data_IF_943712425878
#
_entry.id   IF_943712425878
#
_cell.length_a   1.000
_cell.length_b   1.000
_cell.length_c   1.000
_cell.angle_alpha   90.00
_cell.angle_beta   90.00
_cell.angle_gamma   90.00
#
_symmetry.space_group_name_H-M   'P 1'
#
loop_
_entity.id
_entity.type
_entity.pdbx_description
1 polymer ?
#
# COMPACT_ATOMS: atom_id res chain seq x y z
N UNK A 1 -17.68 -18.45 34.13
CA UNK A 1 -18.33 -19.05 33.39
C UNK A 1 -17.12 -20.18 32.97
N UNK A 2 -17.50 -21.29 32.19
CA UNK A 2 -16.68 -22.12 31.60
C UNK A 2 -15.43 -21.90 30.78
N UNK A 3 -14.41 -21.85 31.00
CA UNK A 3 -13.32 -22.28 29.65
C UNK A 3 -14.03 -23.23 29.51
N UNK A 4 -14.62 -23.07 27.82
CA UNK A 4 -14.79 -24.16 27.05
C UNK A 4 -13.53 -25.47 26.58
N UNK A 5 -13.79 -26.11 28.00
CA UNK A 5 -12.55 -27.31 28.25
C UNK A 5 -12.94 -28.25 26.77
N UNK A 6 -11.97 -28.44 26.33
CA UNK A 6 -11.67 -29.59 25.38
C UNK A 6 -12.46 -29.46 23.81
N UNK A 7 -12.30 -28.52 22.77
CA UNK A 7 -12.71 -28.29 21.62
C UNK A 7 -11.76 -28.39 20.42
N UNK A 8 -10.66 -29.11 21.16
CA UNK A 8 -9.46 -29.65 20.55
C UNK A 8 -8.80 -30.72 20.97
N UNK A 9 -9.20 -31.91 20.23
CA UNK A 9 -7.98 -33.03 20.46
C UNK A 9 -6.54 -32.69 20.18
N UNK A 10 -5.89 -33.30 20.99
CA UNK A 10 -4.19 -33.73 21.08
C UNK A 10 -3.85 -33.76 19.31
N UNK A 11 -4.68 -35.05 18.68
CA UNK A 11 -4.88 -35.16 17.48
C UNK A 11 -5.12 -33.80 16.57
N UNK A 12 -6.06 -33.15 16.78
CA UNK A 12 -6.14 -32.03 16.00
C UNK A 12 -5.41 -31.20 16.23
N UNK A 13 -4.62 -30.64 17.30
CA UNK A 13 -3.24 -29.77 17.25
C UNK A 13 -2.51 -30.27 16.56
N UNK A 14 -1.89 -31.53 16.68
CA UNK A 14 -1.02 -32.25 15.85
C UNK A 14 -1.19 -31.58 14.37
N UNK A 15 -2.63 -32.21 13.52
CA UNK A 15 -2.68 -32.12 12.54
C UNK A 15 -2.75 -30.71 12.15
N UNK A 16 -3.48 -29.48 12.88
CA UNK A 16 -2.85 -28.07 12.80
C UNK A 16 -1.63 -27.96 12.95
N UNK A 17 -0.94 -28.51 13.87
CA UNK A 17 0.87 -28.20 13.16
C UNK A 17 1.28 -28.21 12.25
N UNK A 18 0.99 -29.67 11.53
CA UNK A 18 1.55 -30.05 10.56
C UNK A 18 0.46 -29.21 9.01
N UNK A 19 -0.28 -28.60 9.33
CA UNK A 19 -0.80 -27.74 8.21
C UNK A 19 -0.22 -26.35 8.29
N UNK A 20 0.43 -25.98 9.40
CA UNK A 20 0.92 -24.59 9.24
C UNK A 20 2.33 -25.15 9.23
N UNK A 21 2.92 -26.03 9.71
CA UNK A 21 4.77 -26.21 8.80
C UNK A 21 4.70 -26.20 7.02
N UNK A 22 3.79 -27.12 6.69
CA UNK A 22 3.80 -27.28 5.12
C UNK A 22 3.33 -25.91 4.66
N UNK A 23 2.32 -25.31 4.91
CA UNK A 23 2.20 -24.12 3.98
C UNK A 23 3.24 -22.76 4.55
N UNK A 24 4.08 -22.67 5.98
CA UNK A 24 4.97 -21.95 5.88
C UNK A 24 6.31 -21.92 5.23
N UNK A 25 6.78 -23.60 4.71
CA UNK A 25 7.75 -24.03 4.16
C UNK A 25 7.12 -23.28 2.34
N UNK A 26 6.16 -23.00 2.23
CA UNK A 26 5.86 -22.65 0.46
C UNK A 26 6.01 -21.03 0.53
N UNK A 27 6.71 -20.43 1.38
CA UNK A 27 7.22 -18.94 0.78
C UNK A 27 8.05 -18.87 0.74
N UNK A 28 9.49 -18.68 0.22
CA UNK A 28 10.87 -18.69 0.52
C UNK A 28 10.94 -17.22 -0.25
N UNK A 29 11.83 -16.27 0.41
CA UNK A 29 12.24 -14.56 0.07
C UNK A 29 13.51 -14.26 1.19
N UNK A 30 14.33 -13.16 0.24
CA UNK A 30 15.18 -12.61 1.22
C UNK A 30 15.35 -11.03 0.98
N UNK A 31 15.67 -10.59 2.00
CA UNK A 31 15.35 -8.92 2.14
C UNK A 31 16.71 -8.79 1.54
N UNK A 32 16.68 -7.36 1.01
CA UNK A 32 17.54 -6.16 0.46
C UNK A 32 17.03 -4.75 0.71
N UNK A 33 18.24 -4.29 0.58
CA UNK A 33 18.26 -2.93 0.62
C UNK A 33 18.57 -1.93 -0.11
N UNK A 34 17.74 -1.77 -1.60
CA UNK A 34 18.94 -1.08 -2.60
C UNK A 34 18.42 0.24 -2.80
N UNK A 35 19.93 0.95 -3.13
CA UNK A 35 19.77 2.38 -3.51
C UNK A 35 18.79 2.84 -4.22
N UNK A 36 18.47 3.93 -3.93
CA UNK A 36 17.03 4.52 -4.97
C UNK A 36 17.39 4.70 -6.08
N UNK A 37 18.64 5.00 -6.84
CA UNK A 37 18.92 5.50 -8.04
C UNK A 37 19.23 3.78 -8.91
N UNK A 38 19.28 2.81 -7.94
CA UNK A 38 19.37 1.16 -8.77
C UNK A 38 18.80 0.99 -8.78
N UNK A 39 17.58 1.39 -8.14
CA UNK A 39 15.85 0.57 -7.75
C UNK A 39 15.40 1.27 -8.95
N UNK A 40 15.96 2.35 -9.81
CA UNK A 40 15.02 3.51 -10.84
C UNK A 40 15.52 3.05 -12.28
N UNK A 41 16.81 2.35 -11.96
CA UNK A 41 18.13 2.62 -12.79
C UNK A 41 17.43 0.78 -13.50
N UNK A 42 16.95 -0.29 -12.38
CA UNK A 42 16.64 -1.45 -12.79
C UNK A 42 15.82 -1.43 -13.25
N UNK A 43 14.49 -0.74 -13.09
CA UNK A 43 13.20 -0.52 -13.44
C UNK A 43 12.91 0.58 -15.36
N UNK A 44 14.03 1.04 -15.24
CA UNK A 44 14.19 2.13 -16.66
C UNK A 44 14.90 1.22 -17.64
N UNK A 45 15.66 0.18 -17.23
CA UNK A 45 16.41 -0.88 -18.09
C UNK A 45 15.54 -1.28 -19.74
N UNK A 46 16.29 -1.38 -20.43
CA UNK A 46 15.40 -1.76 -21.73
C UNK A 46 15.48 -3.05 -21.78
N UNK A 47 15.87 -3.86 -20.99
CA UNK A 47 16.19 -5.19 -20.63
C UNK A 47 14.85 -5.60 -19.47
N UNK A 48 14.01 -4.81 -18.95
CA UNK A 48 13.04 -4.83 -18.44
C UNK A 48 13.23 -5.44 -17.14
N UNK A 49 14.49 -5.32 -16.55
CA UNK A 49 15.16 -6.07 -15.15
C UNK A 49 14.07 -5.86 -14.02
N UNK A 50 13.41 -4.80 -13.49
CA UNK A 50 12.15 -4.73 -13.17
C UNK A 50 11.31 -4.42 -13.79
N UNK A 51 9.98 -4.79 -13.74
CA UNK A 51 8.73 -4.91 -14.57
C UNK A 51 7.57 -5.40 -13.71
N UNK A 52 6.76 -4.34 -13.94
CA UNK A 52 4.79 -4.29 -13.58
C UNK A 52 4.68 -5.69 -14.72
N UNK A 53 3.71 -6.13 -13.50
CA UNK A 53 2.65 -7.23 -14.13
C UNK A 53 1.96 -6.70 -15.34
N UNK A 54 1.38 -7.38 -16.09
CA UNK A 54 0.38 -7.07 -17.68
C UNK A 54 -1.22 -6.53 -16.44
N UNK A 55 -1.70 -7.67 -15.17
CA UNK A 55 -2.77 -7.12 -14.87
C UNK A 55 -2.73 -5.95 -13.62
N UNK A 56 -1.69 -4.93 -13.89
CA UNK A 56 -1.88 -3.87 -12.56
C UNK A 56 -1.88 -2.53 -13.66
N UNK A 57 -2.37 -2.65 -14.66
CA UNK A 57 -2.11 -1.51 -15.85
C UNK A 57 -3.09 -0.61 -15.56
N UNK A 58 -2.73 0.56 -15.80
CA UNK A 58 -2.88 2.34 -15.71
C UNK A 58 -4.28 3.23 -14.46
N UNK A 59 -5.02 2.39 -14.70
CA UNK A 59 -6.01 3.18 -13.75
C UNK A 59 -5.72 2.67 -12.19
N UNK A 60 -4.54 2.72 -11.83
CA UNK A 60 -4.32 2.89 -10.28
C UNK A 60 -2.87 4.19 -10.22
N UNK A 61 -2.70 4.33 -10.86
CA UNK A 61 -1.47 5.39 -11.03
C UNK A 61 -1.78 6.70 -9.82
N UNK A 62 -0.54 6.92 -9.09
CA UNK A 62 -1.03 7.69 -7.99
C UNK A 62 -1.46 8.57 -8.48
N UNK A 63 -2.45 9.68 -7.97
CA UNK A 63 -2.32 11.39 -8.27
C UNK A 63 -1.34 12.36 -7.98
N UNK A 64 -1.17 13.30 -8.35
CA UNK A 64 -0.25 14.47 -8.15
C UNK A 64 0.05 14.53 -7.01
N UNK A 65 -0.70 14.69 -6.05
CA UNK A 65 -0.71 14.78 -4.65
C UNK A 65 0.13 13.44 -3.59
N UNK A 66 -0.59 12.19 -4.26
CA UNK A 66 -0.01 11.27 -3.27
C UNK A 66 1.61 11.23 -3.98
N UNK A 67 2.27 11.38 -4.87
CA UNK A 67 3.15 11.45 -5.73
C UNK A 67 3.85 12.74 -5.03
N UNK A 68 3.71 13.74 -4.55
CA UNK A 68 4.11 15.15 -3.92
C UNK A 68 4.46 14.53 -2.47
N UNK A 69 3.83 13.93 -1.87
CA UNK A 69 3.73 13.46 -0.43
C UNK A 69 4.69 12.32 -0.16
N UNK A 70 4.93 11.56 -0.98
CA UNK A 70 5.86 10.92 -1.42
C UNK A 70 7.12 10.90 -1.54
N UNK A 71 7.33 11.95 -2.29
CA UNK A 71 9.11 12.55 -2.42
C UNK A 71 9.03 13.08 -1.13
N UNK A 72 8.17 14.25 -0.89
CA UNK A 72 8.28 14.72 0.87
C UNK A 72 8.66 14.10 1.32
N UNK A 73 8.07 12.68 1.85
CA UNK A 73 8.28 11.67 2.96
C UNK A 73 9.41 11.25 3.14
N UNK A 74 10.18 11.13 1.55
CA UNK A 74 11.59 10.37 1.05
C UNK A 74 12.44 11.65 1.63
N UNK A 75 12.23 12.94 1.17
CA UNK A 75 13.50 14.15 1.34
C UNK A 75 12.98 14.09 3.00
N UNK A 76 11.91 14.34 3.66
CA UNK A 76 11.98 14.12 5.49
C UNK A 76 12.44 12.90 6.31
N UNK A 77 12.66 11.95 5.60
CA UNK A 77 13.54 10.46 6.29
C UNK A 77 12.53 10.02 6.74
N UNK A 78 11.13 10.20 6.21
CA UNK A 78 10.23 9.00 6.60
C UNK A 78 9.74 7.75 6.22
N UNK A 79 9.93 6.54 7.41
CA UNK A 79 9.53 5.66 7.29
C UNK A 79 8.93 5.36 5.66
N UNK A 80 9.15 4.47 4.47
CA UNK A 80 8.86 3.95 3.23
C UNK A 80 8.28 2.67 3.82
N UNK A 81 7.34 2.43 3.28
CA UNK A 81 6.69 0.75 3.18
C UNK A 81 7.56 -0.04 2.22
N UNK A 82 7.71 -1.17 2.83
CA UNK A 82 8.76 -2.33 2.01
C UNK A 82 8.29 -2.48 0.47
N UNK A 83 9.06 -2.32 -0.26
CA UNK A 83 8.63 -3.11 -1.55
C UNK A 83 8.82 -4.63 -1.65
N UNK A 84 7.73 -5.19 -2.32
CA UNK A 84 7.71 -6.82 -3.06
C UNK A 84 7.52 -6.73 -4.65
N UNK A 85 9.17 -7.62 -4.17
CA UNK A 85 9.27 -8.63 -6.21
C UNK A 85 9.50 -9.89 -6.12
N UNK A 86 9.27 -10.48 -7.09
CA UNK A 86 9.22 -11.67 -7.39
C UNK A 86 10.66 -11.92 -8.60
N UNK A 87 11.32 -13.33 -8.15
CA UNK A 87 12.48 -13.54 -9.14
C UNK A 87 11.42 -14.55 -10.16
N UNK A 88 11.90 -14.05 -11.43
CA UNK A 88 11.66 -14.94 -12.56
C UNK A 88 12.61 -16.08 -13.01
N UNK A 89 12.54 -16.93 -13.73
CA UNK A 89 13.10 -18.10 -14.27
C UNK A 89 13.96 -17.51 -15.27
N UNK A 90 13.59 -16.36 -15.95
CA UNK A 90 14.73 -15.27 -16.92
C UNK A 90 15.88 -14.35 -15.96
N UNK A 91 15.56 -14.51 -14.65
CA UNK A 91 16.35 -13.23 -14.14
C UNK A 91 15.97 -12.49 -13.76
N UNK A 92 14.43 -11.95 -14.05
CA UNK A 92 14.08 -10.40 -14.09
C UNK A 92 13.32 -10.74 -13.10
N UNK A 93 12.62 -9.28 -12.40
CA UNK A 93 11.80 -9.23 -10.89
C UNK A 93 10.92 -8.65 -11.95
N UNK A 94 9.64 -9.55 -11.05
CA UNK A 94 8.06 -8.78 -11.19
C UNK A 94 7.85 -8.00 -9.76
N UNK A 95 7.29 -6.86 -10.30
CA UNK A 95 6.74 -6.22 -8.74
C UNK A 95 5.15 -6.46 -8.63
N UNK A 96 5.54 -7.00 -7.31
CA UNK A 96 3.95 -7.25 -6.62
C UNK A 96 3.73 -6.33 -5.98
N UNK A 97 4.74 -5.84 -5.06
CA UNK A 97 3.97 -4.01 -4.42
C UNK A 97 5.12 -3.70 -4.11
N UNK A 98 4.74 -1.55 -4.72
CA UNK A 98 5.43 -1.13 -5.11
C UNK A 98 5.59 -0.68 -6.14
N UNK A 99 4.61 -0.92 -7.40
CA UNK A 99 4.64 -0.23 -8.32
C UNK A 99 4.72 1.32 -8.59
N UNK A 100 3.69 1.98 -7.59
CA UNK A 100 3.23 3.13 -7.82
C UNK A 100 4.79 4.02 -6.79
N UNK A 101 5.71 3.27 -5.88
CA UNK A 101 6.88 4.17 -5.48
C UNK A 101 7.68 4.26 -6.36
N UNK A 102 7.61 3.01 -7.44
CA UNK A 102 9.00 2.88 -8.36
C UNK A 102 9.06 4.25 -9.17
N UNK A 103 7.56 4.02 -9.97
CA UNK A 103 7.00 4.87 -10.97
C UNK A 103 7.51 6.63 -10.83
N UNK A 104 6.97 6.42 -9.51
CA UNK A 104 6.80 7.87 -9.04
C UNK A 104 8.54 8.51 -9.13
N UNK A 105 9.10 7.70 -8.37
CA UNK A 105 10.92 8.00 -8.48
C UNK A 105 11.23 8.35 -9.86
N UNK A 106 10.85 7.34 -10.72
CA UNK A 106 11.15 7.29 -12.64
C UNK A 106 10.97 8.68 -12.77
N UNK A 107 9.45 8.68 -12.84
CA UNK A 107 9.15 10.04 -13.40
C UNK A 107 9.53 11.65 -12.74
N UNK A 108 9.99 11.04 -11.42
CA UNK A 108 10.20 12.60 -10.94
C UNK A 108 11.98 12.65 -11.15
N UNK A 109 12.74 11.53 -11.43
CA UNK A 109 14.04 12.13 -11.72
C UNK A 109 14.34 12.83 -13.21
N UNK A 110 13.18 11.87 -13.99
CA UNK A 110 12.97 13.10 -15.51
C UNK A 110 11.91 14.25 -15.27
N UNK A 111 12.29 14.68 -14.44
CA UNK A 111 11.63 15.82 -14.27
C UNK A 111 9.98 16.18 -14.89
N UNK A 112 9.20 14.34 -14.76
CA UNK A 112 8.38 14.69 -15.31
C UNK A 112 7.17 15.11 -14.67
N UNK A 113 6.97 15.41 -13.92
CA UNK A 113 6.03 16.58 -13.02
C UNK A 113 6.39 17.36 -11.55
N UNK A 114 5.61 18.37 -11.37
CA UNK A 114 6.25 19.49 -10.40
C UNK A 114 5.58 18.56 -8.88
N UNK A 115 6.16 19.21 -7.96
CA UNK A 115 5.63 18.85 -6.68
C UNK A 115 4.50 20.04 -6.28
N UNK A 116 3.11 19.35 -6.15
CA UNK A 116 2.12 19.95 -5.29
C UNK A 116 1.77 19.88 -3.98
N UNK A 117 0.94 20.60 -3.49
CA UNK A 117 0.67 20.60 -2.62
C UNK A 117 1.00 20.06 -1.02
N UNK A 118 2.24 20.14 -1.14
CA UNK A 118 3.30 19.52 0.14
C UNK A 118 2.89 20.98 1.20
N UNK A 119 2.57 20.20 2.48
CA UNK A 119 2.44 21.46 3.52
C UNK A 119 3.18 21.30 4.66
N UNK A 120 4.54 20.80 4.73
CA UNK A 120 5.77 20.60 5.20
C UNK A 120 6.84 21.58 4.85
N UNK A 121 7.32 21.03 3.20
CA UNK A 121 8.24 21.42 2.50
C UNK A 121 7.14 22.54 1.76
N UNK A 122 6.63 23.45 2.28
CA UNK A 122 6.04 24.66 0.89
C UNK A 122 6.82 24.81 -0.16
N UNK A 123 8.15 25.37 0.08
CA UNK A 123 8.90 26.02 -0.86
C UNK A 123 9.00 24.79 -1.82
N UNK A 124 9.17 23.55 -2.04
CA UNK A 124 8.80 22.69 -2.69
C UNK A 124 8.04 22.44 -3.62
N UNK A 125 6.94 23.33 -3.18
CA UNK A 125 5.63 23.50 -4.03
C UNK A 125 6.12 23.99 -5.70
N UNK A 126 5.85 23.40 -6.93
CA UNK A 126 6.37 24.02 -8.23
C UNK A 126 7.56 23.52 -8.50
N UNK A 127 8.22 22.76 -7.78
CA UNK A 127 9.48 21.96 -8.42
C UNK A 127 9.52 20.74 -8.72
N UNK A 128 10.59 20.52 -9.78
CA UNK A 128 10.80 19.56 -10.54
C UNK A 128 12.31 18.97 -9.74
N UNK A 129 12.78 17.81 -10.00
CA UNK A 129 13.44 17.21 -9.75
C UNK A 129 14.67 17.85 -9.53
N UNK A 130 15.03 18.67 -10.58
CA UNK A 130 16.06 19.53 -11.60
C UNK A 130 16.62 20.81 -10.31
N UNK A 131 15.33 21.27 -9.59
CA UNK A 131 15.29 22.76 -9.30
C UNK A 131 16.02 21.84 -7.24
N UNK A 132 16.17 21.01 -7.43
CA UNK A 132 16.63 20.64 -6.17
C UNK A 132 18.09 20.93 -6.00
N UNK A 133 18.35 21.05 -4.60
CA UNK A 133 20.00 21.84 -4.34
C UNK A 133 20.72 20.17 -4.42
N UNK A 134 21.79 20.14 -5.18
CA UNK A 134 22.46 19.24 -5.36
C UNK A 134 22.74 18.39 -4.52
N UNK A 135 23.09 18.87 -2.59
CA UNK A 135 23.13 17.90 -1.61
C UNK A 135 21.65 17.08 -1.37
N UNK A 136 20.85 17.54 -1.76
CA UNK A 136 19.36 16.60 -1.98
C UNK A 136 19.45 15.22 -3.37
N UNK A 137 19.53 15.94 -4.23
CA UNK A 137 19.71 15.05 -5.02
C UNK A 137 20.14 13.63 -5.11
N UNK A 138 21.60 13.90 -4.24
CA UNK A 138 22.74 12.93 -4.21
C UNK A 138 22.11 12.28 -2.69
N UNK A 139 21.36 12.89 -2.00
CA UNK A 139 20.83 12.08 -0.85
C UNK A 139 19.61 11.27 -1.25
N UNK A 140 18.68 11.89 -1.73
CA UNK A 140 17.28 11.09 -2.52
C UNK A 140 18.10 9.80 -3.32
N UNK A 141 19.21 10.17 -4.19
CA UNK A 141 19.67 8.91 -5.03
C UNK A 141 20.38 7.59 -4.04
N UNK A 142 21.07 7.92 -3.02
CA UNK A 142 21.68 7.20 -2.03
C UNK A 142 20.61 6.57 -0.74
N UNK A 143 19.67 7.11 -0.81
CA UNK A 143 19.03 6.34 0.26
C UNK A 143 18.29 4.85 -0.37
N UNK A 144 18.43 4.08 0.72
CA UNK A 144 18.33 3.00 0.44
C UNK A 144 16.56 2.77 0.72
N UNK A 145 15.77 2.22 0.50
CA UNK A 145 14.33 1.52 0.11
C UNK A 145 14.52 -0.36 0.36
N UNK A 146 13.85 -0.63 1.71
CA UNK A 146 13.59 -1.92 1.73
C UNK A 146 13.36 -3.02 0.66
N UNK A 147 13.28 -4.10 0.37
CA UNK A 147 12.45 -4.72 -0.67
C UNK A 147 12.62 -6.40 0.00
N UNK A 148 11.81 -6.59 -0.16
CA UNK A 148 11.60 -8.36 -0.05
C UNK A 148 11.30 -8.83 -1.53
N UNK A 149 12.39 -10.17 -1.63
CA UNK A 149 12.79 -10.79 -3.26
C UNK A 149 11.47 -12.32 -3.02
N UNK A 150 10.75 -12.33 -3.35
CA UNK A 150 10.39 -13.77 -3.30
C UNK A 150 11.06 -14.52 -4.20
N UNK A 151 11.45 -15.56 -3.96
CA UNK A 151 12.23 -16.72 -4.79
C UNK A 151 11.64 -17.33 -5.65
N UNK A 152 12.45 -17.87 -7.18
CA UNK A 152 11.55 -18.09 -8.04
C UNK A 152 10.83 -19.67 -7.58
N UNK A 153 11.37 -19.74 -6.94
CA UNK A 153 10.55 -21.42 -6.22
C UNK A 153 9.28 -20.95 -5.63
N UNK A 154 9.06 -19.48 -4.98
CA UNK A 154 7.59 -19.54 -4.80
C UNK A 154 6.70 -19.61 -5.92
N UNK A 155 5.81 -20.40 -5.87
CA UNK A 155 4.66 -20.32 -6.58
C UNK A 155 4.15 -19.46 -6.90
N UNK A 156 3.41 -19.26 -8.33
CA UNK A 156 2.63 -18.02 -8.46
C UNK A 156 1.09 -17.83 -8.03
N UNK A 157 0.35 -18.54 -7.74
CA UNK A 157 -0.89 -18.60 -6.38
C UNK A 157 -0.47 -18.28 -5.15
N UNK A 158 0.84 -18.61 -4.21
CA UNK A 158 1.68 -17.84 -3.50
C UNK A 158 1.78 -16.41 -3.58
N UNK A 159 2.36 -15.71 -4.73
CA UNK A 159 2.44 -14.48 -5.02
C UNK A 159 1.03 -13.85 -5.18
N UNK A 160 0.09 -14.34 -6.16
CA UNK A 160 -1.37 -13.45 -6.32
C UNK A 160 -2.23 -13.35 -4.84
N UNK A 161 -1.74 -14.56 -3.23
CA UNK A 161 -2.26 -14.51 -2.55
C UNK A 161 -1.68 -13.25 -1.48
N UNK A 162 -0.27 -12.89 -1.91
CA UNK A 162 0.63 -12.00 -1.12
C UNK A 162 0.40 -10.90 -1.90
N UNK A 163 0.21 -10.67 -3.16
CA UNK A 163 -0.38 -9.59 -3.42
C UNK A 163 -2.05 -9.08 -3.15
N UNK A 164 -2.90 -9.70 -2.92
CA UNK A 164 -3.92 -9.76 -2.51
C UNK A 164 -4.38 -9.20 -1.10
N UNK A 165 -3.41 -10.11 -0.60
CA UNK A 165 -2.99 -9.84 1.26
C UNK A 165 -2.39 -7.99 1.31
N UNK A 166 -1.49 -7.90 0.77
CA UNK A 166 -0.81 -6.52 0.85
C UNK A 166 -1.88 -5.41 0.46
N UNK A 167 -2.53 -5.39 -0.72
CA UNK A 167 -3.80 -4.40 -1.10
C UNK A 167 -4.71 -4.70 -0.49
N UNK A 168 -5.01 -5.78 0.29
CA UNK A 168 -6.70 -5.55 1.13
C UNK A 168 -6.32 -5.36 2.28
N UNK A 169 -5.06 -5.26 2.90
CA UNK A 169 -4.86 -4.74 3.70
C UNK A 169 -4.44 -2.89 4.09
N UNK A 170 -4.24 -2.34 2.69
CA UNK A 170 -4.41 -1.35 2.58
C UNK A 170 -5.61 -0.54 1.50
N UNK A 171 -6.41 -1.33 1.83
CA UNK A 171 -7.80 -0.56 1.65
C UNK A 171 -8.64 -0.81 2.43
N UNK A 172 -8.56 -1.80 3.74
CA UNK A 172 -8.86 -1.48 4.76
C UNK A 172 -8.40 -0.80 5.61
N UNK A 173 -7.01 -0.75 5.28
CA UNK A 173 -6.71 0.42 6.45
C UNK A 173 -6.25 2.23 5.93
N UNK A 174 -7.11 2.12 4.53
CA UNK A 174 -7.15 3.35 3.78
C UNK A 174 -8.28 3.28 4.17
N UNK A 175 -9.28 3.07 4.17
CA UNK A 175 -11.31 3.46 4.81
C UNK A 175 -11.03 3.39 5.69
N UNK A 176 -9.97 3.54 6.87
CA UNK A 176 -9.69 3.71 8.50
C UNK A 176 -9.02 4.80 8.87
N UNK A 177 -7.58 4.69 7.94
CA UNK A 177 -6.57 5.64 8.56
C UNK A 177 -7.22 7.06 7.66
N UNK A 178 -7.86 7.06 6.21
CA UNK A 178 -8.47 8.68 6.08
C UNK A 178 -9.05 8.51 6.54
N UNK A 179 -10.20 8.03 6.84
CA UNK A 179 -10.94 8.41 8.02
C UNK A 179 -10.89 8.44 9.35
N UNK A 180 -9.68 8.20 10.09
CA UNK A 180 -9.12 8.14 11.03
C UNK A 180 -8.10 10.05 11.39
N UNK A 181 -7.68 10.22 10.60
CA UNK A 181 -6.70 11.31 10.18
C UNK A 181 -7.10 12.69 9.29
N UNK A 182 -7.73 12.69 8.66
CA UNK A 182 -8.45 13.89 7.77
C UNK A 182 -9.96 13.77 8.13
N UNK A 183 -11.22 13.43 8.48
CA UNK A 183 -12.25 13.60 8.79
C UNK A 183 -12.74 14.31 9.99
N UNK A 184 -11.69 14.57 11.05
CA UNK A 184 -12.46 15.27 12.30
C UNK A 184 -12.58 16.21 12.05
N UNK A 185 -11.92 17.40 10.76
CA UNK A 185 -12.45 18.79 10.54
C UNK A 185 -12.97 19.20 9.05
N UNK A 186 -13.55 17.94 8.14
CA UNK A 186 -14.54 18.91 7.47
C UNK A 186 -16.07 18.05 7.87
N UNK A 187 -16.32 19.49 7.10
CA UNK A 187 -17.89 20.06 7.47
C UNK A 187 -19.01 18.58 7.15
N UNK A 188 -18.38 18.25 5.75
CA UNK A 188 -19.45 17.14 5.13
C UNK A 188 -18.95 15.87 6.13
N UNK A 189 -18.45 15.59 6.27
CA UNK A 189 -18.17 14.04 7.18
C UNK A 189 -19.24 14.32 8.91
N UNK A 190 -18.88 15.37 9.70
CA UNK A 190 -19.19 16.07 11.06
C UNK A 190 -20.71 16.21 10.79
N UNK A 191 -21.44 16.05 9.27
CA UNK A 191 -22.64 16.40 9.06
C UNK A 191 -23.27 14.45 8.92
N UNK A 192 -22.15 13.81 7.98
CA UNK A 192 -22.96 12.86 7.74
C UNK A 192 -22.43 11.72 8.94
N UNK A 193 -21.66 11.72 9.94
CA UNK A 193 -21.80 11.44 11.17
C UNK A 193 -22.48 11.82 12.31
N UNK A 194 -23.27 13.15 11.80
CA UNK A 194 -24.21 13.30 12.97
C UNK A 194 -25.64 12.60 12.35
N UNK A 195 -25.74 13.12 11.20
CA UNK A 195 -27.29 11.75 10.25
C UNK A 195 -27.02 10.65 10.51
N UNK A 196 -25.79 9.91 10.58
CA UNK A 196 -25.97 8.44 11.23
C UNK A 196 -25.95 8.16 12.44
N UNK A 197 -25.47 8.92 13.26
CA UNK A 197 -25.76 8.99 14.79
C UNK A 197 -27.78 9.40 14.86
N UNK A 198 -28.69 10.03 14.26
CA UNK A 198 -29.89 10.32 14.26
C UNK A 198 -30.90 9.25 14.54
N UNK A 199 -31.85 9.17 15.76
CA UNK A 199 -32.66 8.22 16.17
C UNK A 199 -33.85 8.00 15.29
N UNK A 200 -34.21 9.05 14.47
CA UNK A 200 -35.30 9.07 13.02
C UNK A 200 -34.39 8.24 12.04
N UNK A 201 -33.05 7.97 11.47
CA UNK A 201 -32.38 7.26 10.56
C UNK A 201 -32.08 5.88 11.24
N UNK A 202 -31.93 6.28 11.79
CA UNK A 202 -31.70 4.67 12.65
C UNK A 202 -32.52 3.48 12.41
N UNK A 203 -33.68 3.98 13.17
CA UNK A 203 -35.06 3.57 13.17
C UNK A 203 -35.71 3.32 11.70
N UNK A 204 -35.59 4.04 10.92
CA UNK A 204 -36.08 3.98 9.46
C UNK A 204 -35.17 3.63 8.74
N UNK A 205 -33.75 3.23 8.84
CA UNK A 205 -32.70 1.98 8.13
C UNK A 205 -33.17 0.77 8.48
N UNK A 206 -33.16 0.55 9.70
CA UNK A 206 -33.57 -0.66 10.24
C UNK A 206 -32.25 -1.49 10.30
N UNK A 207 -31.10 -1.41 10.21
CA UNK A 207 -29.66 -1.89 9.30
C UNK A 207 -29.36 -3.03 10.85
N UNK A 208 -28.95 -4.55 10.25
CA UNK A 208 -28.22 -5.28 11.63
C UNK A 208 -26.69 -4.59 11.26
N UNK A 209 -27.02 -4.99 12.62
CA UNK A 209 -25.06 -4.90 12.73
C UNK A 209 -23.82 -5.37 11.56
N UNK A 210 -24.25 -6.35 11.43
CA UNK A 210 -23.59 -6.71 10.05
C UNK A 210 -23.99 -5.85 8.65
N UNK A 211 -24.91 -4.90 8.54
CA UNK A 211 -24.99 -4.05 7.39
C UNK A 211 -24.47 -2.41 7.34
N UNK A 212 -24.20 -2.60 9.43
CA UNK A 212 -23.42 -1.32 9.73
C UNK A 212 -22.02 -1.63 9.58
N UNK A 213 -21.80 -2.37 10.14
CA UNK A 213 -20.29 -2.91 10.27
C UNK A 213 -19.41 -2.96 8.77
N UNK A 214 -20.47 -3.32 7.66
CA UNK A 214 -20.47 -3.07 6.17
C UNK A 214 -20.62 -1.17 5.68
N UNK A 215 -20.65 -0.71 6.49
CA UNK A 215 -20.95 0.85 6.38
C UNK A 215 -21.65 1.31 5.32
N UNK A 216 -23.08 -0.10 4.97
CA UNK A 216 -23.91 0.72 4.56
C UNK A 216 -24.98 2.37 4.76
N UNK A 217 -25.09 1.83 6.27
CA UNK A 217 -25.36 3.55 6.36
C UNK A 217 -24.72 4.64 6.29
N UNK A 218 -23.57 4.68 6.30
CA UNK A 218 -22.80 5.78 5.17
C UNK A 218 -23.14 5.85 3.69
N UNK A 219 -23.24 4.93 3.06
CA UNK A 219 -23.28 4.50 1.41
C UNK A 219 -24.85 4.96 1.40
N UNK A 220 -25.64 4.45 2.56
CA UNK A 220 -27.32 5.37 2.19
C UNK A 220 -27.37 6.99 2.32
N UNK A 221 -26.33 7.22 3.24
CA UNK A 221 -26.59 8.98 3.33
C UNK A 221 -25.93 9.64 1.82
N UNK A 222 -24.72 9.13 2.18
CA UNK A 222 -23.92 9.56 0.78
C UNK A 222 -24.73 8.94 -0.81
N UNK A 223 -25.24 8.22 -0.73
CA UNK A 223 -26.20 8.30 -2.31
C UNK A 223 -26.91 8.86 -2.79
N UNK A 224 -27.13 10.08 -2.80
CA UNK A 224 -27.75 10.95 -3.17
C UNK A 224 -27.04 12.26 -3.30
N UNK A 225 -25.88 12.56 -2.71
CA UNK A 225 -25.01 13.89 -2.58
C UNK A 225 -24.12 13.81 -3.78
#
# INVERSE_FOLDING_TARGET
MAKQLGLFDDEKRVEIQKQIDEKQDELDYDTRDYPIEYLVDLYNSDEEKVFAPDYQREELLWNIHYKSRFIESLILDYPIPLIFLADTDEGRMEIIDGLQRISTLSQFFRDEFELQTLKKLTKLNGCIYYDLPEGEKNRLKAKSLRIIVLKKSTSEEVRKELFDRLNTSSLRASTSEVRSGRENDNPLMKLIVGLKDDELFKKTTGLSKNRVNRKEDIELITRFS
#
